data_IF_618353767735
#
_entry.id   IF_618353767735
#
_cell.length_a   1.000
_cell.length_b   1.000
_cell.length_c   1.000
_cell.angle_alpha   90.00
_cell.angle_beta   90.00
_cell.angle_gamma   90.00
#
_symmetry.space_group_name_H-M   'P 1'
#
loop_
_entity.id
_entity.type
_entity.pdbx_description
1 polymer ?
#
# COMPACT_ATOMS: atom_id res chain seq x y z
N UNK A 1 18.84 7.03 20.88
CA UNK A 1 18.34 5.60 21.08
C UNK A 1 18.63 5.45 23.19
N UNK A 2 17.76 5.72 23.89
CA UNK A 2 17.97 4.99 25.33
C UNK A 2 18.76 4.14 25.57
N UNK A 3 20.11 4.00 26.04
CA UNK A 3 21.17 3.40 26.42
C UNK A 3 20.63 2.31 27.03
N UNK A 4 19.11 2.16 27.95
CA UNK A 4 18.61 1.19 28.21
C UNK A 4 18.41 0.16 27.41
N UNK A 5 17.85 0.73 25.86
CA UNK A 5 17.52 -0.27 24.53
C UNK A 5 18.53 -0.61 23.54
N UNK A 6 20.03 0.22 23.90
CA UNK A 6 20.99 -0.03 23.31
C UNK A 6 21.33 -1.73 24.02
N UNK A 7 21.76 -1.46 25.32
CA UNK A 7 21.82 -2.70 25.61
C UNK A 7 21.22 -4.01 25.48
N UNK A 8 19.82 -3.60 25.34
CA UNK A 8 18.91 -4.96 25.49
C UNK A 8 18.92 -5.67 23.87
N UNK A 9 19.22 -4.40 22.85
CA UNK A 9 19.70 -4.86 21.16
C UNK A 9 21.57 -5.82 21.51
N UNK A 10 22.27 -5.69 22.09
CA UNK A 10 23.39 -5.67 22.46
C UNK A 10 23.43 -7.02 23.04
N UNK A 11 22.80 -7.62 24.23
CA UNK A 11 22.30 -8.54 25.01
C UNK A 11 21.79 -9.70 23.92
N UNK A 12 20.75 -9.51 22.86
CA UNK A 12 19.80 -9.89 22.21
C UNK A 12 20.66 -10.30 21.07
N UNK A 13 21.80 -9.86 20.77
CA UNK A 13 22.41 -9.92 19.51
C UNK A 13 24.00 -10.88 19.86
N UNK A 14 23.89 -10.97 21.41
CA UNK A 14 24.90 -11.74 21.81
C UNK A 14 24.39 -13.34 21.69
N UNK A 15 23.19 -13.44 22.00
CA UNK A 15 22.41 -14.14 22.26
C UNK A 15 21.86 -15.06 21.09
N UNK A 16 22.15 -14.24 20.22
CA UNK A 16 22.02 -14.81 18.84
C UNK A 16 20.31 -15.53 18.78
N UNK A 17 19.36 -14.24 19.26
CA UNK A 17 17.93 -14.48 19.70
C UNK A 17 17.27 -14.23 18.16
N UNK A 18 16.42 -14.96 17.83
CA UNK A 18 15.88 -14.78 16.31
C UNK A 18 15.01 -13.16 16.48
N UNK A 19 14.87 -12.36 15.45
CA UNK A 19 14.91 -10.85 15.16
C UNK A 19 13.60 -10.82 15.93
N UNK A 20 12.68 -11.32 15.72
CA UNK A 20 10.97 -11.25 15.90
C UNK A 20 10.83 -11.52 17.62
N UNK A 21 12.00 -12.20 18.52
CA UNK A 21 11.90 -12.61 20.18
C UNK A 21 12.28 -10.82 20.18
N UNK A 22 14.18 -10.72 19.94
CA UNK A 22 14.48 -9.73 19.64
C UNK A 22 13.49 -8.15 19.79
N UNK A 23 12.87 -8.37 18.98
CA UNK A 23 11.97 -6.62 18.88
C UNK A 23 10.95 -6.91 19.82
N UNK A 24 10.54 -7.88 20.56
CA UNK A 24 9.18 -8.15 21.79
C UNK A 24 9.61 -8.10 22.73
N UNK A 25 11.07 -8.14 22.94
CA UNK A 25 12.00 -8.11 24.13
C UNK A 25 12.34 -6.29 24.41
N UNK A 26 13.28 -5.66 23.26
CA UNK A 26 12.77 -4.73 23.32
C UNK A 26 11.58 -3.51 23.50
N UNK A 27 10.55 -3.74 22.73
CA UNK A 27 9.47 -3.18 22.90
C UNK A 27 8.81 -3.53 24.33
N UNK A 28 9.11 -4.67 25.27
CA UNK A 28 8.46 -4.88 26.59
C UNK A 28 9.11 -3.65 27.26
N UNK A 29 10.63 -3.84 27.26
CA UNK A 29 11.75 -3.16 27.98
C UNK A 29 11.47 -1.33 27.84
N UNK A 30 10.96 -0.94 26.73
CA UNK A 30 10.53 0.23 26.43
C UNK A 30 9.32 1.01 27.01
N UNK A 31 8.17 -0.08 26.74
CA UNK A 31 6.65 -0.02 27.53
C UNK A 31 6.98 0.37 29.05
N UNK A 32 8.03 -0.54 29.89
CA UNK A 32 8.31 0.17 30.69
C UNK A 32 8.84 1.02 31.59
N UNK A 33 9.84 1.44 30.39
CA UNK A 33 10.95 2.95 30.63
C UNK A 33 10.35 4.09 30.07
N UNK A 34 9.23 3.83 29.36
CA UNK A 34 8.59 4.85 28.28
C UNK A 34 7.37 5.75 29.51
N UNK A 35 7.59 7.01 29.99
CA UNK A 35 7.06 7.77 30.63
C UNK A 35 5.78 8.48 29.27
N UNK A 36 4.71 7.87 29.59
CA UNK A 36 3.27 8.09 28.41
C UNK A 36 2.37 8.87 30.03
N UNK A 37 1.47 10.28 28.98
CA UNK A 37 0.46 10.70 29.68
C UNK A 37 -1.04 9.31 30.12
N UNK A 38 -1.66 9.96 31.59
CA UNK A 38 -2.96 9.03 31.54
C UNK A 38 -3.58 8.52 30.65
N UNK A 39 -4.05 9.35 30.03
CA UNK A 39 -4.76 9.58 28.63
C UNK A 39 -4.26 8.25 27.68
N UNK A 40 -2.91 8.64 27.13
CA UNK A 40 -1.99 7.56 25.81
C UNK A 40 -1.95 6.08 26.52
N UNK A 41 -1.75 6.17 28.21
CA UNK A 41 -1.79 4.67 28.45
C UNK A 41 -3.13 4.14 28.95
N UNK A 42 -4.81 4.97 28.55
CA UNK A 42 -5.80 4.33 28.71
C UNK A 42 -5.82 3.80 27.39
N UNK A 43 -5.34 4.61 26.07
CA UNK A 43 -5.71 4.17 24.93
C UNK A 43 -4.81 2.67 24.83
N UNK A 44 -3.61 3.09 25.00
CA UNK A 44 -2.98 2.06 24.97
C UNK A 44 -3.27 0.27 25.95
N UNK A 45 -3.81 0.75 26.90
CA UNK A 45 -4.37 -0.44 27.77
C UNK A 45 -5.60 -1.14 27.21
N UNK A 46 -6.33 -0.08 26.62
CA UNK A 46 -7.71 -0.61 25.72
C UNK A 46 -7.28 -0.84 24.51
N UNK A 47 -6.89 -1.16 24.17
CA UNK A 47 -6.23 -1.30 22.02
C UNK A 47 -6.77 -0.28 21.74
N UNK A 48 -6.78 0.94 22.35
CA UNK A 48 -7.88 1.95 21.44
C UNK A 48 -6.88 3.00 20.37
N UNK A 49 -7.35 2.87 19.19
CA UNK A 49 -6.70 4.20 18.15
C UNK A 49 -6.48 5.33 18.81
N UNK A 50 -5.28 5.42 19.22
CA UNK A 50 -4.99 7.26 19.64
C UNK A 50 -5.22 8.52 18.70
N UNK A 51 -5.33 8.01 17.56
CA UNK A 51 -5.29 8.98 16.12
C UNK A 51 -5.94 7.99 15.16
N UNK A 52 -7.08 8.91 14.97
CA UNK A 52 -8.26 8.16 13.61
C UNK A 52 -8.49 9.74 12.32
N UNK A 53 -7.82 9.02 11.31
CA UNK A 53 -8.43 10.18 10.63
C UNK A 53 -9.44 9.33 9.28
N UNK A 54 -10.12 10.62 8.63
CA UNK A 54 -11.03 10.42 7.79
C UNK A 54 -10.69 9.97 6.30
N UNK A 55 -9.29 10.41 6.31
CA UNK A 55 -8.72 9.86 4.80
C UNK A 55 -7.37 8.52 5.10
N UNK A 56 -7.12 8.10 4.49
CA UNK A 56 -6.50 6.87 4.63
C UNK A 56 -5.54 7.56 3.78
N UNK A 57 -4.05 6.46 3.98
CA UNK A 57 -2.61 7.60 3.14
C UNK A 57 -2.72 5.51 3.12
N UNK A 58 -2.12 5.65 1.66
CA UNK A 58 -1.44 4.89 0.68
C UNK A 58 0.35 4.99 0.32
N UNK A 59 1.14 4.35 0.32
CA UNK A 59 2.26 3.94 -0.18
C UNK A 59 2.31 3.54 -1.48
N UNK A 60 2.68 4.07 -2.61
CA UNK A 60 2.52 3.66 -3.91
C UNK A 60 4.00 3.28 -4.27
N UNK A 61 4.16 1.66 -4.42
CA UNK A 61 5.78 1.90 -4.98
C UNK A 61 6.01 1.85 -6.93
N UNK A 62 6.26 2.77 -6.87
CA UNK A 62 6.83 3.38 -8.12
C UNK A 62 8.10 2.75 -8.20
N UNK A 63 8.66 2.42 -8.19
CA UNK A 63 10.16 2.35 -8.51
C UNK A 63 9.95 1.19 -9.78
N UNK A 64 11.09 1.03 -10.60
CA UNK A 64 11.41 0.17 -11.28
C UNK A 64 11.52 -1.46 -11.30
N UNK A 65 10.68 -2.14 -11.90
CA UNK A 65 10.53 -3.33 -12.10
C UNK A 65 10.91 -4.39 -11.36
N UNK A 66 12.72 -4.07 -11.60
CA UNK A 66 13.38 -5.29 -10.46
C UNK A 66 13.58 -4.32 -9.23
N UNK A 67 13.50 -3.29 -8.82
CA UNK A 67 14.02 -2.48 -7.34
C UNK A 67 12.41 -2.46 -6.86
N UNK A 68 11.21 -2.42 -7.10
CA UNK A 68 10.27 -2.37 -6.52
C UNK A 68 9.84 -3.32 -5.54
N UNK A 69 9.71 -2.79 -4.15
CA UNK A 69 9.50 -3.39 -3.25
C UNK A 69 8.23 -4.09 -3.20
N UNK A 70 7.74 -5.63 -2.57
CA UNK A 70 6.28 -6.39 -3.26
C UNK A 70 6.34 -7.32 -2.08
N UNK A 71 5.36 -7.76 -1.95
CA UNK A 71 5.33 -9.18 -1.08
C UNK A 71 5.60 -10.52 -1.44
N UNK A 72 6.21 -11.25 -0.40
CA UNK A 72 6.57 -12.85 -1.02
C UNK A 72 5.06 -13.23 -0.71
N UNK A 73 4.55 -14.02 -1.34
CA UNK A 73 3.73 -15.64 -0.68
C UNK A 73 4.02 -16.19 0.68
N UNK A 74 2.85 -16.58 1.28
CA UNK A 74 3.16 -16.92 2.18
C UNK A 74 4.26 -18.85 1.94
N UNK A 75 4.77 -19.22 3.11
CA UNK A 75 5.58 -20.41 2.71
C UNK A 75 4.69 -21.17 2.19
N UNK A 76 3.33 -21.59 2.62
CA UNK A 76 2.58 -22.95 1.95
C UNK A 76 2.11 -22.08 0.24
N UNK A 77 1.58 -21.08 0.19
CA UNK A 77 1.37 -20.90 -0.86
C UNK A 77 2.68 -20.95 -1.87
N UNK A 78 3.94 -20.89 -1.48
CA UNK A 78 4.80 -20.72 -2.40
C UNK A 78 5.02 -22.46 -2.65
N UNK A 79 5.53 -23.37 -1.41
CA UNK A 79 4.99 -25.15 -1.60
C UNK A 79 4.15 -25.60 -2.99
N UNK A 80 2.84 -24.91 -2.53
CA UNK A 80 1.96 -25.41 -3.61
C UNK A 80 2.08 -25.38 -4.78
N UNK A 81 2.94 -23.88 -5.22
CA UNK A 81 3.50 -23.47 -6.74
C UNK A 81 3.99 -24.42 -7.50
N UNK A 82 3.68 -24.57 -8.48
CA UNK A 82 4.38 -25.39 -9.83
C UNK A 82 5.87 -25.40 -9.70
N UNK A 83 6.63 -26.20 -9.96
CA UNK A 83 8.14 -26.17 -9.48
C UNK A 83 8.96 -25.40 -10.82
N UNK A 84 8.46 -24.57 -12.32
CA UNK A 84 9.06 -23.96 -12.66
C UNK A 84 8.23 -22.55 -12.89
N UNK A 85 7.70 -22.34 -11.90
CA UNK A 85 6.25 -21.21 -11.40
C UNK A 85 7.49 -20.05 -11.21
N UNK A 86 7.89 -19.00 -11.53
CA UNK A 86 8.76 -17.60 -11.31
C UNK A 86 7.74 -16.85 -10.30
N UNK A 87 6.47 -16.95 -10.36
CA UNK A 87 5.50 -16.02 -9.24
C UNK A 87 5.49 -16.47 -7.80
N UNK A 88 6.82 -15.51 -7.05
CA UNK A 88 7.17 -15.49 -6.03
C UNK A 88 5.92 -14.53 -4.90
N UNK A 89 5.51 -13.65 -5.91
CA UNK A 89 5.17 -12.67 -5.29
C UNK A 89 3.84 -12.22 -5.09
N UNK A 90 3.02 -11.63 -3.82
CA UNK A 90 2.02 -11.24 -3.72
C UNK A 90 1.74 -10.24 -5.28
N UNK A 91 -0.11 -10.43 -5.92
CA UNK A 91 -0.44 -8.96 -6.49
C UNK A 91 -0.42 -7.94 -5.93
N UNK A 92 -0.08 -6.70 -6.02
CA UNK A 92 -0.22 -5.43 -5.80
C UNK A 92 -1.33 -4.91 -6.30
N UNK A 93 -1.14 -3.50 -6.14
CA UNK A 93 -2.45 -1.94 -6.90
C UNK A 93 -1.89 -2.51 -8.32
N UNK A 94 -0.32 -2.34 -8.76
CA UNK A 94 -0.28 -2.26 -10.15
C UNK A 94 -0.78 -3.26 -10.92
N UNK A 95 -0.50 -4.47 -10.45
CA UNK A 95 -1.08 -5.84 -11.11
C UNK A 95 -2.76 -5.78 -10.76
N UNK A 96 -3.49 -5.37 -10.05
CA UNK A 96 -5.04 -5.11 -9.90
C UNK A 96 -5.39 -4.12 -11.41
N UNK A 97 -4.51 -2.98 -11.19
CA UNK A 97 -4.64 -2.00 -11.97
C UNK A 97 -4.56 -2.53 -13.40
N UNK A 98 -3.57 -3.23 -13.70
CA UNK A 98 -3.54 -3.34 -15.10
C UNK A 98 -5.03 -4.80 -15.73
N UNK A 99 -5.29 -4.95 -14.77
CA UNK A 99 -6.39 -6.09 -15.23
C UNK A 99 -7.98 -5.29 -14.44
N UNK A 100 -7.64 -3.98 -14.61
CA UNK A 100 -9.29 -3.19 -14.40
C UNK A 100 -9.95 -3.37 -15.38
N UNK A 101 -11.44 -2.78 -15.56
CA UNK A 101 -12.49 -3.39 -16.22
C UNK A 101 -12.20 -1.92 -17.55
N UNK A 102 -13.48 -1.92 -18.68
CA UNK A 102 -12.80 -1.44 -19.61
C UNK A 102 -13.13 0.18 -19.62
N UNK A 103 -14.44 -0.01 -18.81
CA UNK A 103 -14.77 1.61 -17.93
C UNK A 103 -14.18 2.25 -17.20
N UNK A 104 -12.58 1.81 -16.93
CA UNK A 104 -11.75 2.43 -16.13
C UNK A 104 -10.28 2.81 -17.03
N UNK A 105 -10.54 2.05 -17.73
CA UNK A 105 -9.45 2.41 -19.10
C UNK A 105 -8.87 3.93 -19.07
N UNK A 106 -9.45 5.15 -18.87
CA UNK A 106 -9.36 6.34 -18.84
C UNK A 106 -8.52 6.78 -17.57
N UNK A 107 -8.65 6.12 -16.20
CA UNK A 107 -8.37 5.93 -15.26
C UNK A 107 -7.00 6.02 -15.05
N UNK A 108 -6.16 7.31 -14.34
CA UNK A 108 -4.55 6.69 -14.25
C UNK A 108 -4.46 5.97 -12.73
N UNK A 109 -3.00 5.86 -12.77
CA UNK A 109 -2.86 4.56 -11.91
C UNK A 109 -2.90 5.38 -10.11
N UNK A 110 -2.79 6.40 -10.28
CA UNK A 110 -3.09 7.62 -8.96
C UNK A 110 -4.73 7.24 -8.65
N UNK A 111 -5.26 7.98 -9.25
CA UNK A 111 -6.63 7.82 -9.14
C UNK A 111 -6.75 6.55 -8.61
N UNK A 112 -6.79 5.42 -9.56
CA UNK A 112 -7.27 4.01 -9.30
C UNK A 112 -6.93 3.71 -7.88
N UNK A 113 -5.29 4.05 -7.07
CA UNK A 113 -5.02 3.77 -5.68
C UNK A 113 -5.31 5.06 -4.69
N UNK A 114 -6.38 6.11 -5.27
CA UNK A 114 -6.36 6.99 -4.63
C UNK A 114 -8.11 6.30 -3.85
N UNK A 115 -8.81 6.40 -5.26
CA UNK A 115 -10.55 6.41 -5.18
C UNK A 115 -10.41 4.65 -4.67
N UNK A 116 -10.07 3.73 -5.12
CA UNK A 116 -10.30 2.50 -5.17
C UNK A 116 -9.61 1.39 -3.92
N UNK A 117 -10.54 0.61 -3.44
CA UNK A 117 -10.40 -0.39 -2.17
C UNK A 117 -10.21 -1.71 -2.86
N UNK A 118 -9.20 -2.26 -2.47
CA UNK A 118 -9.24 -3.77 -3.07
C UNK A 118 -9.58 -5.29 -1.78
N UNK A 119 -10.27 -5.70 -2.91
CA UNK A 119 -11.11 -7.23 -1.74
C UNK A 119 -10.69 -8.06 -2.37
N UNK A 120 -9.88 -9.57 -2.05
CA UNK A 120 -10.31 -10.58 -2.39
C UNK A 120 -11.00 -11.50 -2.90
N UNK A 121 -12.30 -11.29 -1.38
CA UNK A 121 -13.42 -11.42 -1.42
C UNK A 121 -14.35 -10.92 -1.82
N UNK A 122 -15.60 -11.22 -2.30
CA UNK A 122 -16.68 -10.22 -2.49
C UNK A 122 -17.39 -10.42 -1.24
N UNK A 123 -17.10 -9.15 0.28
CA UNK A 123 -17.87 -9.21 1.04
C UNK A 123 -19.32 -8.91 0.81
N UNK A 124 -19.67 -10.25 0.78
CA UNK A 124 -21.38 -10.18 0.54
C UNK A 124 -21.52 -9.23 2.73
N UNK A 125 -21.73 -7.93 2.97
CA UNK A 125 -22.23 -7.61 4.03
C UNK A 125 -23.58 -8.18 4.43
N UNK A 126 -23.12 -9.54 4.95
CA UNK A 126 -23.89 -10.08 5.84
C UNK A 126 -23.28 -9.36 7.20
N UNK A 127 -24.30 -7.83 7.85
CA UNK A 127 -24.43 -7.77 9.13
C UNK A 127 -23.96 -8.63 10.24
N UNK A 128 -23.34 -8.99 10.68
CA UNK A 128 -23.29 -10.41 11.41
C UNK A 128 -23.16 -9.68 13.32
N UNK A 129 -24.46 -9.56 13.58
CA UNK A 129 -24.38 -9.57 14.95
C UNK A 129 -23.44 -10.89 15.21
N UNK A 130 -22.01 -10.64 16.08
CA UNK A 130 -21.36 -11.72 16.68
C UNK A 130 -21.04 -13.07 15.84
N UNK A 131 -19.51 -12.82 15.54
CA UNK A 131 -18.97 -14.32 15.78
C UNK A 131 -17.15 -13.55 15.59
N UNK A 132 -16.85 -14.38 16.44
CA UNK A 132 -15.58 -14.30 17.29
C UNK A 132 -14.14 -14.17 16.31
N UNK A 133 -14.12 -14.97 14.88
CA UNK A 133 -12.90 -15.49 14.19
C UNK A 133 -12.98 -14.34 12.93
N UNK A 134 -12.43 -13.21 13.26
CA UNK A 134 -11.83 -12.44 12.63
C UNK A 134 -10.42 -11.93 11.77
N UNK A 135 -10.16 -12.99 10.72
CA UNK A 135 -8.82 -13.14 10.24
C UNK A 135 -8.07 -11.57 10.09
N UNK A 136 -7.27 -11.33 11.07
CA UNK A 136 -6.57 -10.01 11.08
C UNK A 136 -6.38 -9.22 10.36
N UNK A 137 -6.04 -9.89 8.59
CA UNK A 137 -4.91 -9.28 7.87
C UNK A 137 -6.46 -8.41 6.86
N UNK A 138 -7.60 -8.84 7.42
CA UNK A 138 -9.07 -8.05 6.45
C UNK A 138 -9.81 -7.09 7.46
N UNK A 139 -8.81 -6.70 8.76
CA UNK A 139 -9.59 -5.52 9.88
C UNK A 139 -9.41 -3.91 9.44
N UNK A 140 -8.54 -3.74 8.11
CA UNK A 140 -8.59 -2.08 7.78
C UNK A 140 -9.85 -1.72 7.22
N UNK A 141 -10.97 -1.38 7.57
CA UNK A 141 -11.73 -1.15 7.15
C UNK A 141 -12.72 -0.05 8.27
N UNK A 142 -11.85 1.05 8.12
CA UNK A 142 -12.57 2.04 9.29
C UNK A 142 -14.29 2.03 8.69
N UNK A 143 -14.90 1.68 9.56
CA UNK A 143 -16.39 1.87 9.45
C UNK A 143 -16.76 2.95 8.93
N UNK A 144 -16.56 4.22 9.09
CA UNK A 144 -16.91 5.38 7.97
C UNK A 144 -15.93 5.37 6.85
N UNK A 145 -15.45 4.73 6.27
CA UNK A 145 -15.27 5.21 4.97
C UNK A 145 -16.85 3.98 4.39
N UNK A 146 -17.65 5.73 4.34
CA UNK A 146 -19.14 5.53 3.46
C UNK A 146 -18.88 5.20 2.08
N UNK A 147 -18.64 3.75 1.61
CA UNK A 147 -19.02 3.51 0.26
C UNK A 147 -19.77 3.92 -0.70
N UNK A 148 -19.08 4.21 -1.60
CA UNK A 148 -20.36 4.63 -2.83
C UNK A 148 -19.86 3.22 -4.20
N UNK A 149 -20.98 2.84 -4.10
CA UNK A 149 -21.71 2.14 -5.35
C UNK A 149 -21.01 0.38 -4.75
N UNK A 150 -21.41 -0.77 -5.86
CA UNK A 150 -21.45 -1.70 -5.86
C UNK A 150 -19.83 -2.40 -5.73
N UNK A 151 -19.55 -3.82 -5.69
CA UNK A 151 -18.35 -4.46 -5.81
C UNK A 151 -18.25 -4.17 -7.30
N UNK A 152 -16.98 -4.15 -8.04
CA UNK A 152 -16.45 -4.43 -9.37
C UNK A 152 -15.77 -5.18 -9.38
N UNK A 153 -15.86 -5.93 -10.49
CA UNK A 153 -14.99 -7.61 -10.58
C UNK A 153 -14.03 -6.82 -11.55
N UNK A 154 -12.57 -7.16 -10.96
CA UNK A 154 -11.61 -7.10 -11.52
C UNK A 154 -11.30 -8.26 -12.56
N UNK A 155 -10.65 -8.30 -14.09
CA UNK A 155 -10.65 -8.83 -15.14
C UNK A 155 -10.10 -10.40 -14.47
N UNK A 156 -9.80 -11.99 -15.00
CA UNK A 156 -9.31 -13.16 -14.93
C UNK A 156 -9.15 -13.48 -13.37
N UNK A 157 -10.49 -12.80 -12.83
CA UNK A 157 -10.71 -13.39 -11.42
C UNK A 157 -9.98 -12.57 -10.42
N UNK A 158 -8.74 -11.47 -10.84
CA UNK A 158 -8.13 -11.13 -9.77
C UNK A 158 -8.72 -10.42 -8.58
N UNK A 159 -10.13 -10.51 -8.10
CA UNK A 159 -10.37 -10.03 -7.44
C UNK A 159 -11.77 -9.17 -7.52
N UNK A 160 -12.13 -8.29 -6.83
CA UNK A 160 -13.24 -6.71 -6.86
C UNK A 160 -12.30 -5.85 -6.13
N UNK A 161 -12.70 -4.78 -6.52
CA UNK A 161 -12.92 -3.57 -5.92
C UNK A 161 -13.60 -2.52 -5.82
N UNK A 162 -14.08 -1.90 -4.81
CA UNK A 162 -14.94 -0.65 -4.10
C UNK A 162 -14.63 0.80 -4.55
N UNK A 163 -15.21 1.33 -4.90
CA UNK A 163 -14.79 3.28 -4.89
C UNK A 163 -15.30 3.47 -3.54
N UNK A 164 -13.78 4.39 -3.17
CA UNK A 164 -14.59 5.46 -2.33
C UNK A 164 -14.97 6.78 -1.83
N UNK A 165 -15.80 6.90 -1.52
CA UNK A 165 -16.39 8.66 -1.34
C UNK A 165 -15.67 9.30 -1.22
N UNK A 166 -14.75 9.35 -0.29
CA UNK A 166 -13.01 10.19 0.01
C UNK A 166 -11.77 9.55 -0.26
N UNK A 167 -10.95 9.78 -1.30
CA UNK A 167 -9.89 9.93 -1.91
C UNK A 167 -8.45 9.66 -0.65
N UNK A 168 -7.72 8.71 -1.10
CA UNK A 168 -6.72 8.19 -0.23
C UNK A 168 -5.44 9.22 -0.32
N UNK A 169 -4.90 9.45 0.51
CA UNK A 169 -3.36 10.66 0.10
C UNK A 169 -2.56 9.70 0.17
N UNK A 170 -1.94 9.91 -1.59
CA UNK A 170 -0.97 9.07 -1.94
C UNK A 170 0.46 9.29 -1.91
N UNK A 171 1.15 8.51 -1.04
CA UNK A 171 2.74 8.66 -1.38
C UNK A 171 3.46 7.96 -1.60
N UNK A 172 4.64 8.50 -2.54
CA UNK A 172 5.45 7.80 -3.52
C UNK A 172 7.13 8.56 -3.15
N UNK A 173 7.86 7.55 -3.52
CA UNK A 173 9.25 7.92 -3.57
C UNK A 173 9.74 9.27 -4.53
N UNK A 174 10.16 10.44 -4.71
CA UNK A 174 9.58 11.19 -5.24
C UNK A 174 11.56 11.17 -5.77
N UNK A 175 11.60 11.10 -6.72
CA UNK A 175 13.53 11.06 -7.20
C UNK A 175 14.16 12.30 -7.23
N UNK A 176 14.97 13.18 -7.18
CA UNK A 176 15.70 14.30 -7.31
C UNK A 176 15.60 14.39 -8.70
N UNK A 177 14.95 15.63 -9.60
CA UNK A 177 14.42 15.92 -10.51
C UNK A 177 15.96 16.18 -11.62
N UNK A 178 16.92 16.98 -10.85
CA UNK A 178 18.47 17.00 -10.94
C UNK A 178 19.44 16.26 -11.19
N UNK A 179 19.06 15.50 -10.20
CA UNK A 179 20.24 14.29 -10.25
C UNK A 179 19.65 12.34 -11.23
N UNK A 180 18.15 12.68 -10.95
CA UNK A 180 18.07 11.12 -11.50
C UNK A 180 16.92 11.52 -12.62
N UNK A 181 17.12 12.40 -13.78
CA UNK A 181 16.07 12.73 -14.34
C UNK A 181 15.12 11.60 -15.07
N UNK A 182 15.49 10.84 -15.40
CA UNK A 182 14.81 9.51 -16.05
C UNK A 182 14.10 8.84 -14.79
N UNK A 183 14.63 8.59 -13.99
CA UNK A 183 13.71 8.19 -13.08
C UNK A 183 12.95 8.98 -12.37
N UNK A 184 12.75 10.37 -12.62
CA UNK A 184 11.53 11.27 -12.20
C UNK A 184 10.54 11.04 -13.26
N UNK A 185 11.30 10.88 -14.42
CA UNK A 185 10.11 11.18 -15.44
C UNK A 185 9.26 9.62 -15.49
N UNK A 186 9.84 8.62 -14.96
CA UNK A 186 9.28 7.24 -14.98
C UNK A 186 8.08 7.29 -14.43
N UNK A 187 8.21 7.53 -12.85
CA UNK A 187 7.63 7.56 -11.61
C UNK A 187 6.47 8.51 -12.07
N UNK A 188 6.64 9.62 -12.66
CA UNK A 188 5.33 10.31 -12.87
C UNK A 188 4.63 9.76 -14.02
N UNK A 189 5.15 9.32 -15.47
CA UNK A 189 4.71 8.98 -16.18
C UNK A 189 3.29 7.54 -15.98
N UNK A 190 4.12 6.91 -14.97
CA UNK A 190 3.76 5.33 -13.85
C UNK A 190 2.06 6.24 -13.20
N UNK A 191 2.52 6.92 -12.53
CA UNK A 191 1.44 7.54 -11.81
C UNK A 191 0.02 8.15 -12.24
N UNK A 192 0.46 8.72 -13.76
CA UNK A 192 -0.74 9.99 -13.77
C UNK A 192 -1.24 10.23 -15.57
N UNK A 193 0.01 9.24 -15.98
CA UNK A 193 -0.68 8.52 -17.29
C UNK A 193 -1.54 7.18 -17.50
N UNK A 194 -2.41 7.23 -17.80
CA UNK A 194 -3.22 5.47 -18.23
C UNK A 194 -2.67 5.07 -18.80
N UNK A 195 -2.21 3.54 -18.49
CA UNK A 195 -1.40 2.36 -19.09
C UNK A 195 -2.09 1.09 -18.46
N UNK A 196 -1.66 0.30 -19.25
CA UNK A 196 -2.50 -1.55 -19.10
C UNK A 196 -1.20 -2.08 -18.89
N UNK A 197 -0.10 -2.11 -19.80
CA UNK A 197 0.91 -2.86 -19.33
C UNK A 197 2.29 -1.65 -19.06
N UNK A 198 2.69 -2.09 -18.16
CA UNK A 198 3.88 -0.97 -17.83
C UNK A 198 4.91 -1.27 -18.42
N UNK A 199 5.07 -2.58 -19.01
CA UNK A 199 6.33 -3.05 -19.69
C UNK A 199 6.52 -2.59 -21.06
N UNK A 200 5.22 -2.57 -21.82
CA UNK A 200 5.65 -2.29 -23.41
C UNK A 200 5.14 -0.88 -23.46
N UNK A 201 4.36 -0.01 -22.64
CA UNK A 201 3.93 1.02 -22.64
C UNK A 201 5.03 2.35 -22.37
N UNK A 202 5.37 1.74 -20.63
CA UNK A 202 6.49 3.00 -19.72
C UNK A 202 7.92 2.39 -20.49
N UNK A 203 8.46 1.03 -19.69
CA UNK A 203 9.85 0.65 -19.85
C UNK A 203 10.35 0.03 -20.56
N UNK A 204 10.08 -0.33 -21.89
CA UNK A 204 10.27 0.02 -23.58
C UNK A 204 10.48 0.98 -24.20
N UNK A 205 9.38 1.70 -23.97
CA UNK A 205 9.60 2.95 -24.47
C UNK A 205 10.54 4.38 -23.73
N UNK A 206 11.01 5.66 -24.45
CA UNK A 206 11.97 6.72 -23.77
C UNK A 206 11.21 7.12 -22.63
N UNK A 207 11.22 7.37 -21.52
CA UNK A 207 10.21 7.52 -20.22
C UNK A 207 10.39 8.98 -20.42
N UNK A 208 11.44 9.68 -21.00
CA UNK A 208 11.46 11.38 -21.23
C UNK A 208 10.99 11.61 -22.24
N UNK A 209 10.77 10.78 -23.21
CA UNK A 209 10.02 12.08 -24.70
C UNK A 209 8.19 11.48 -23.63
N UNK A 210 7.79 10.57 -23.44
CA UNK A 210 6.57 10.54 -23.21
C UNK A 210 6.03 11.58 -22.40
N UNK A 211 7.29 11.27 -21.11
CA UNK A 211 6.97 12.67 -20.32
C UNK A 211 6.81 13.84 -20.84
N UNK A 212 7.47 14.14 -21.97
CA UNK A 212 7.34 16.09 -22.37
C UNK A 212 6.66 15.89 -23.46
N UNK A 213 5.72 14.91 -23.92
CA UNK A 213 4.67 14.84 -24.81
C UNK A 213 3.34 15.24 -23.99
N UNK A 214 3.70 13.93 -22.66
CA UNK A 214 1.89 14.19 -22.11
C UNK A 214 2.49 14.88 -20.57
N UNK A 215 3.26 16.01 -20.58
CA UNK A 215 3.60 16.74 -19.57
C UNK A 215 2.51 17.42 -19.24
N UNK A 216 1.64 18.53 -19.68
CA UNK A 216 0.29 19.23 -19.49
C UNK A 216 -0.64 17.61 -18.48
N UNK A 217 -1.05 16.87 -19.17
CA UNK A 217 -1.90 15.98 -18.65
C UNK A 217 -1.09 15.29 -17.36
N UNK A 218 -0.45 15.18 -17.01
CA UNK A 218 0.45 14.65 -15.99
C UNK A 218 0.59 15.95 -15.11
N UNK A 219 0.89 17.31 -15.55
CA UNK A 219 0.75 18.04 -14.44
C UNK A 219 -0.76 18.02 -13.72
N UNK A 220 -1.94 18.40 -15.15
CA UNK A 220 -3.09 18.39 -14.39
C UNK A 220 -3.73 17.43 -13.53
N UNK A 221 -3.31 15.72 -14.12
CA UNK A 221 -3.43 14.68 -12.99
C UNK A 221 -3.45 14.85 -11.46
N UNK A 222 -1.39 15.72 -11.27
CA UNK A 222 -0.92 15.83 -10.31
C UNK A 222 -1.66 16.65 -9.50
N UNK A 223 -1.78 17.30 -9.82
CA UNK A 223 -2.71 18.61 -9.07
C UNK A 223 -4.01 18.30 -8.47
N UNK A 224 -4.78 17.53 -8.85
CA UNK A 224 -5.82 17.10 -8.40
C UNK A 224 -5.73 16.38 -7.59
N UNK A 225 -4.47 15.59 -7.24
CA UNK A 225 -3.92 14.71 -5.70
C UNK A 225 -3.38 15.48 -4.92
N UNK A 226 -2.69 16.59 -5.49
CA UNK A 226 -1.50 17.71 -4.42
C UNK A 226 -2.57 18.77 -4.36
N UNK A 227 -3.86 19.06 -4.14
CA UNK A 227 -5.11 19.65 -3.38
C UNK A 227 -5.54 19.07 -2.56
N UNK A 228 -5.74 19.66 -0.52
CA UNK A 228 -6.24 18.61 -0.31
C UNK A 228 -7.69 19.13 -0.71
N UNK A 229 -9.15 18.92 -0.65
CA UNK A 229 -10.27 18.69 -1.26
C UNK A 229 -10.19 19.53 0.58
N UNK A 230 -11.26 20.80 0.58
CA UNK A 230 -11.48 21.73 1.38
C UNK A 230 -12.67 20.79 2.13
#
# INVERSE_FOLDING_TARGET
MSRILQRVLEEGVKDNAPTKNLLKTIAAKYYNVCEISAQEAAYNLLSLRMTESSRGVIFVPTGLVGSRARMMKSKEALQNLPEFSSDVFCNGMVEYYSHRLDSLESLNFAGFCAYYQYFAKKRILIRRTNDKDIDEETNNINEEDEVEGGFLELKEGYGFIKRRKKAKVIRYYKPNAQKDSKLYSHHLVMLYLPWRDQFNEIDKQDCQSLFRQNKQAIEEAANEFSKLPD
#
